data_IF_885641538304
#
_entry.id   IF_885641538304
#
_cell.length_a   1.000
_cell.length_b   1.000
_cell.length_c   1.000
_cell.angle_alpha   90.00
_cell.angle_beta   90.00
_cell.angle_gamma   90.00
#
_symmetry.space_group_name_H-M   'P 1'
#
loop_
_entity.id
_entity.type
_entity.pdbx_description
1 polymer ?
#
# COMPACT_ATOMS: atom_id res chain seq x y z
N UNK A 1 13.25 -1.27 30.63
CA UNK A 1 12.24 -1.29 30.82
C UNK A 1 11.84 -2.34 30.31
N UNK A 2 10.92 -3.34 30.39
CA UNK A 2 10.94 -4.72 29.46
C UNK A 2 10.47 -4.57 27.70
N UNK A 3 11.21 -4.95 27.07
CA UNK A 3 10.56 -4.96 26.00
C UNK A 3 9.72 -6.51 26.06
N UNK A 4 8.58 -6.83 25.43
CA UNK A 4 7.48 -7.39 25.50
C UNK A 4 8.21 -9.14 24.18
N UNK A 5 9.33 -9.79 25.70
CA UNK A 5 10.04 -11.01 24.88
C UNK A 5 8.27 -12.13 24.30
N UNK A 6 8.15 -11.84 23.14
CA UNK A 6 7.63 -13.10 22.54
C UNK A 6 8.08 -14.23 22.21
N UNK A 7 7.23 -14.81 23.57
CA UNK A 7 7.43 -15.90 23.76
C UNK A 7 7.53 -17.20 22.88
N UNK A 8 8.70 -17.85 22.80
CA UNK A 8 9.60 -18.55 21.83
C UNK A 8 8.27 -20.01 21.22
N UNK A 9 7.75 -20.51 22.49
CA UNK A 9 6.51 -20.85 22.57
C UNK A 9 5.16 -20.61 21.92
N UNK A 10 5.21 -19.45 22.12
CA UNK A 10 3.65 -18.95 21.06
C UNK A 10 4.32 -18.74 19.28
N UNK A 11 5.46 -18.58 19.35
CA UNK A 11 6.04 -18.78 18.01
C UNK A 11 6.12 -19.66 17.24
N UNK A 12 6.13 -20.46 17.86
CA UNK A 12 6.13 -22.69 17.33
C UNK A 12 5.07 -22.56 16.55
N UNK A 13 4.14 -22.24 17.70
CA UNK A 13 2.61 -22.29 17.67
C UNK A 13 1.96 -21.84 16.29
N UNK A 14 2.26 -20.94 16.02
CA UNK A 14 1.97 -19.77 14.98
C UNK A 14 2.47 -20.67 13.74
N UNK A 15 3.88 -20.81 13.56
CA UNK A 15 4.58 -21.05 12.75
C UNK A 15 3.86 -22.78 12.12
N UNK A 16 3.43 -23.51 13.66
CA UNK A 16 2.69 -25.21 12.92
C UNK A 16 1.21 -24.30 12.38
N UNK A 17 0.32 -23.53 12.77
CA UNK A 17 -0.60 -23.26 12.73
C UNK A 17 -0.36 -22.81 10.87
N UNK A 18 0.51 -22.15 10.81
CA UNK A 18 0.81 -21.21 9.00
C UNK A 18 0.92 -22.67 8.54
N UNK A 19 1.77 -23.43 9.17
CA UNK A 19 2.70 -24.61 8.09
C UNK A 19 1.05 -25.73 7.90
N UNK A 20 0.35 -25.75 8.96
CA UNK A 20 -1.28 -26.78 8.65
C UNK A 20 -1.99 -25.90 7.64
N UNK A 21 -2.25 -24.61 7.51
CA UNK A 21 -3.13 -24.24 6.73
C UNK A 21 -2.30 -23.75 5.32
N UNK A 22 -0.98 -23.94 4.92
CA UNK A 22 -0.57 -23.36 3.30
C UNK A 22 -0.84 -24.00 2.54
N UNK A 23 -1.54 -25.44 2.69
CA UNK A 23 -1.85 -26.63 1.66
C UNK A 23 -2.97 -25.93 1.24
N UNK A 24 -3.97 -24.96 2.20
CA UNK A 24 -5.62 -24.82 1.73
C UNK A 24 -5.49 -23.40 1.61
N UNK A 25 -4.16 -22.69 1.85
CA UNK A 25 -4.83 -21.64 2.05
C UNK A 25 -4.81 -21.09 0.34
N UNK A 26 -3.83 -21.49 -0.21
CA UNK A 26 -3.24 -21.17 -1.62
C UNK A 26 -3.96 -22.02 -2.78
N UNK A 27 -5.03 -22.13 -2.83
CA UNK A 27 -5.84 -23.17 -4.30
C UNK A 27 -5.74 -21.59 -5.26
N UNK A 28 -4.72 -21.75 -6.01
CA UNK A 28 -4.65 -20.59 -6.88
C UNK A 28 -6.15 -20.96 -7.86
N UNK A 29 -7.20 -20.21 -7.93
CA UNK A 29 -8.17 -20.18 -8.45
C UNK A 29 -7.51 -19.52 -10.18
N UNK A 30 -8.40 -20.89 -10.98
CA UNK A 30 -7.87 -20.09 -12.39
C UNK A 30 -8.38 -18.57 -12.78
N UNK A 31 -9.27 -18.17 -12.18
CA UNK A 31 -9.26 -16.55 -12.52
C UNK A 31 -7.92 -15.47 -11.69
N UNK A 32 -7.25 -16.23 -10.67
CA UNK A 32 -6.56 -15.69 -10.45
C UNK A 32 -4.91 -15.17 -11.18
N UNK A 33 -4.96 -16.08 -12.05
CA UNK A 33 -3.59 -15.73 -13.05
C UNK A 33 -3.77 -14.67 -14.28
N UNK A 34 -5.12 -14.10 -13.84
CA UNK A 34 -5.35 -12.82 -14.88
C UNK A 34 -4.78 -11.44 -14.20
N UNK A 35 -4.75 -11.50 -12.68
CA UNK A 35 -4.05 -10.69 -11.70
C UNK A 35 -2.96 -10.28 -12.00
N UNK A 36 -2.37 -11.48 -12.13
CA UNK A 36 -0.30 -11.91 -11.72
C UNK A 36 -0.20 -11.16 -13.21
N UNK A 37 -0.70 -10.55 -14.29
CA UNK A 37 -0.45 -10.13 -15.31
C UNK A 37 -0.04 -8.30 -15.13
N UNK A 38 0.72 -8.24 -16.15
CA UNK A 38 1.81 -6.47 -15.71
C UNK A 38 0.48 -5.66 -16.12
N UNK A 39 0.46 -4.66 -15.40
CA UNK A 39 -0.46 -3.60 -15.37
C UNK A 39 -0.27 -2.68 -16.88
N UNK A 40 -1.31 -2.65 -17.55
CA UNK A 40 -1.70 -1.87 -18.61
C UNK A 40 -1.80 -0.60 -18.74
N UNK A 41 -1.56 -0.17 -19.98
CA UNK A 41 -1.21 1.78 -20.20
C UNK A 41 -2.69 2.37 -19.83
N UNK A 42 -4.42 1.57 -19.86
CA UNK A 42 -5.20 1.73 -19.61
C UNK A 42 -5.65 1.43 -18.48
N UNK A 43 -5.19 1.07 -17.79
CA UNK A 43 -5.33 0.99 -16.44
C UNK A 43 -4.86 1.88 -14.89
N UNK A 44 -3.37 2.25 -15.81
CA UNK A 44 -2.50 3.19 -15.31
C UNK A 44 -3.17 4.43 -15.22
N UNK A 45 -4.10 4.82 -17.04
CA UNK A 45 -4.23 5.97 -17.35
C UNK A 45 -5.80 6.47 -16.47
N UNK A 46 -6.31 4.72 -16.45
CA UNK A 46 -7.48 5.11 -15.47
C UNK A 46 -7.53 5.51 -13.86
N UNK A 47 -6.81 5.34 -13.39
CA UNK A 47 -6.13 5.52 -11.96
C UNK A 47 -5.50 6.80 -12.07
N UNK A 48 -4.92 7.74 -13.10
CA UNK A 48 -4.56 8.83 -12.63
C UNK A 48 -5.32 9.25 -12.81
N UNK A 49 -6.57 9.14 -13.72
CA UNK A 49 -7.94 9.96 -13.64
C UNK A 49 -8.60 9.58 -12.42
N UNK A 50 -8.90 8.77 -11.67
CA UNK A 50 -9.59 8.60 -10.43
C UNK A 50 -8.70 9.35 -9.52
N UNK A 51 -7.69 10.16 -9.42
CA UNK A 51 -6.71 10.81 -8.56
C UNK A 51 -7.89 11.99 -7.79
N UNK A 52 -7.36 11.99 -6.46
CA UNK A 52 -8.12 13.32 -5.90
C UNK A 52 -7.22 13.98 -5.82
N UNK A 53 -7.31 15.30 -6.67
CA UNK A 53 -6.77 16.80 -6.97
C UNK A 53 -6.07 17.42 -5.20
N UNK A 54 -6.23 17.21 -4.49
CA UNK A 54 -6.75 17.61 -3.25
C UNK A 54 -6.02 16.84 -2.28
N UNK A 55 -5.32 15.99 -2.20
CA UNK A 55 -4.93 15.22 -1.38
C UNK A 55 -3.49 15.35 -1.33
N UNK A 56 -3.00 15.89 -0.03
CA UNK A 56 -1.91 16.16 1.05
C UNK A 56 -0.83 15.17 -0.36
N UNK A 57 0.63 15.63 -0.15
CA UNK A 57 1.22 14.96 -1.28
C UNK A 57 2.07 14.31 0.32
N UNK A 58 2.47 13.18 -0.31
CA UNK A 58 3.75 12.16 0.88
C UNK A 58 5.07 13.21 1.50
N UNK A 59 6.06 12.38 1.94
CA UNK A 59 7.02 12.77 2.61
C UNK A 59 8.12 13.01 1.46
N UNK A 60 7.94 12.39 0.16
CA UNK A 60 8.46 12.85 -1.07
C UNK A 60 7.99 13.97 -1.88
N UNK A 61 7.10 14.72 -1.44
CA UNK A 61 6.46 15.90 -1.74
C UNK A 61 5.83 15.68 -3.32
N UNK A 62 5.47 14.66 -3.48
CA UNK A 62 4.97 14.39 -5.08
C UNK A 62 3.32 14.30 -4.54
N UNK A 63 2.65 16.00 -5.48
CA UNK A 63 1.36 15.63 -5.45
C UNK A 63 0.47 15.01 -6.44
N UNK A 64 -0.70 14.58 -6.03
CA UNK A 64 -1.57 14.02 -7.59
C UNK A 64 -1.67 14.74 -8.42
N UNK A 65 -1.18 16.10 -8.55
CA UNK A 65 -1.36 17.14 -9.79
C UNK A 65 -0.31 16.61 -10.60
N UNK A 66 1.08 16.04 -10.23
CA UNK A 66 2.36 15.84 -10.65
C UNK A 66 2.07 14.66 -12.05
N UNK A 67 1.56 13.71 -11.52
CA UNK A 67 0.59 12.51 -12.62
C UNK A 67 -0.55 12.95 -13.40
N UNK A 68 -1.13 13.90 -13.19
CA UNK A 68 -2.60 14.67 -13.71
C UNK A 68 -1.18 15.07 -15.20
N UNK A 69 -0.43 15.97 -14.98
CA UNK A 69 0.36 16.78 -15.68
C UNK A 69 1.39 15.90 -16.50
N UNK A 70 1.98 14.72 -16.13
CA UNK A 70 2.88 13.91 -16.82
C UNK A 70 2.57 14.14 -18.83
N UNK A 71 3.54 14.03 -19.13
CA UNK A 71 3.63 14.11 -20.79
C UNK A 71 3.57 12.33 -21.10
N UNK A 72 2.74 12.46 -22.53
CA UNK A 72 2.73 10.36 -22.84
C UNK A 72 3.97 9.81 -22.32
N UNK A 73 5.33 10.45 -22.58
CA UNK A 73 6.32 10.16 -22.05
C UNK A 73 6.60 9.56 -20.78
N UNK A 74 6.23 10.36 -19.73
CA UNK A 74 6.01 10.70 -18.57
C UNK A 74 5.15 9.40 -17.96
N UNK A 75 4.61 9.14 -18.68
CA UNK A 75 3.26 8.05 -17.88
C UNK A 75 4.00 6.70 -18.61
N UNK A 76 4.73 6.57 -19.96
CA UNK A 76 5.64 5.38 -19.98
C UNK A 76 6.71 5.22 -18.93
N UNK A 77 7.04 5.87 -18.39
CA UNK A 77 8.52 5.44 -17.87
C UNK A 77 7.77 5.04 -16.51
N UNK A 78 6.50 6.00 -15.87
CA UNK A 78 5.72 5.34 -14.86
C UNK A 78 5.52 3.85 -14.74
N UNK A 79 4.67 3.91 -16.08
CA UNK A 79 3.87 1.95 -16.25
C UNK A 79 5.78 0.95 -16.15
N UNK A 80 6.38 1.49 -16.41
CA UNK A 80 8.05 0.72 -16.52
C UNK A 80 8.51 0.80 -14.92
N UNK A 81 8.22 1.80 -14.10
CA UNK A 81 8.62 1.89 -12.91
C UNK A 81 7.67 1.25 -11.69
N UNK A 82 6.40 1.44 -11.86
CA UNK A 82 5.29 0.19 -11.24
C UNK A 82 5.76 -0.75 -11.82
N UNK A 83 5.67 -1.54 -13.30
CA UNK A 83 5.60 -2.87 -13.58
C UNK A 83 6.56 -3.80 -13.11
N UNK A 84 7.78 -2.82 -13.08
CA UNK A 84 9.13 -2.87 -11.99
C UNK A 84 9.18 -3.69 -11.03
N UNK A 85 8.41 -2.27 -10.27
CA UNK A 85 7.85 -2.77 -8.58
C UNK A 85 7.08 -3.90 -8.69
N UNK A 86 6.12 -4.34 -9.30
CA UNK A 86 4.79 -5.30 -9.09
C UNK A 86 6.07 -6.73 -9.86
N UNK A 87 6.40 -6.77 -10.47
CA UNK A 87 7.50 -8.23 -10.71
C UNK A 87 8.22 -8.54 -10.12
N UNK A 88 9.40 -7.78 -9.55
CA UNK A 88 10.08 -7.70 -8.39
C UNK A 88 9.10 -8.10 -6.92
N UNK A 89 8.65 -7.41 -6.33
CA UNK A 89 8.00 -7.58 -5.24
C UNK A 89 8.87 -6.58 -4.78
N UNK A 90 9.46 -5.39 -5.65
CA UNK A 90 10.45 -4.16 -4.22
C UNK A 90 9.51 -3.00 -4.45
N UNK A 91 9.20 -2.50 -3.59
CA UNK A 91 9.03 -1.03 -3.31
C UNK A 91 9.96 0.02 -3.09
N UNK A 92 9.90 1.12 -3.43
CA UNK A 92 10.98 2.11 -2.87
C UNK A 92 10.82 2.48 -1.44
N UNK A 93 12.26 2.46 -1.03
CA UNK A 93 12.05 2.74 -0.16
C UNK A 93 11.15 4.27 0.88
N UNK A 94 11.29 4.90 -0.12
CA UNK A 94 10.87 6.20 0.79
C UNK A 94 8.96 5.93 -0.05
N UNK A 95 8.85 4.94 -0.15
CA UNK A 95 7.14 4.49 -0.48
C UNK A 95 6.68 3.92 0.91
N UNK A 96 7.63 3.54 1.66
CA UNK A 96 7.37 2.49 3.05
C UNK A 96 7.07 4.10 4.43
N UNK A 97 7.56 5.06 3.91
CA UNK A 97 7.48 6.16 4.76
C UNK A 97 5.57 6.50 4.74
N UNK A 98 5.42 7.01 6.17
CA UNK A 98 3.97 8.09 5.95
C UNK A 98 3.87 8.48 7.23
N UNK A 99 3.77 9.57 7.10
CA UNK A 99 3.42 10.90 8.39
C UNK A 99 1.80 10.25 8.90
N UNK A 100 1.64 9.80 10.16
CA UNK A 100 0.55 9.24 10.85
C UNK A 100 0.42 10.92 11.26
N UNK A 101 -0.93 11.42 10.98
CA UNK A 101 -1.23 12.67 11.65
C UNK A 101 -2.63 12.40 12.57
N UNK A 102 -2.93 12.47 13.15
CA UNK A 102 -4.38 12.30 14.27
C UNK A 102 -5.40 13.67 13.57
N UNK A 103 -6.30 12.77 12.95
CA UNK A 103 -7.62 13.81 12.34
C UNK A 103 -9.13 13.68 13.23
N UNK A 104 -9.53 14.92 13.63
CA UNK A 104 -10.77 14.87 14.72
C UNK A 104 -11.83 14.60 13.92
N UNK A 105 -12.59 13.40 13.77
CA UNK A 105 -13.80 12.93 13.64
C UNK A 105 -14.81 13.71 13.72
N UNK A 106 -14.93 14.83 14.59
CA UNK A 106 -16.34 15.78 14.97
C UNK A 106 -15.06 17.20 15.73
N UNK A 107 -15.67 18.41 14.95
CA UNK A 107 -14.84 19.19 15.58
C UNK A 107 -14.66 19.95 17.28
N UNK A 108 -16.11 19.00 17.93
CA UNK A 108 -16.58 19.37 19.14
C UNK A 108 -15.85 19.36 20.32
N UNK A 109 -14.74 18.10 20.54
CA UNK A 109 -14.17 17.75 21.45
C UNK A 109 -12.90 17.41 21.58
N UNK A 110 -11.73 18.41 21.24
CA UNK A 110 -9.96 17.90 21.21
C UNK A 110 -9.43 17.15 21.89
N UNK A 111 -9.98 17.26 23.23
CA UNK A 111 -9.06 16.64 24.29
C UNK A 111 -9.42 15.57 24.35
N UNK A 112 -10.41 14.61 23.80
CA UNK A 112 -11.06 13.37 23.54
C UNK A 112 -9.87 12.03 22.47
N UNK A 113 -9.19 11.60 23.10
CA UNK A 113 -8.02 10.81 22.15
C UNK A 113 -9.08 9.35 21.50
N UNK A 114 -10.00 8.90 21.59
CA UNK A 114 -11.14 8.21 21.55
C UNK A 114 -11.98 9.15 20.07
N UNK A 115 -12.02 10.01 19.84
CA UNK A 115 -12.70 10.83 18.72
C UNK A 115 -11.73 11.32 17.79
N UNK A 116 -10.12 10.55 17.58
CA UNK A 116 -9.36 11.09 16.13
C UNK A 116 -9.74 9.45 15.43
N UNK A 117 -9.04 9.90 14.27
CA UNK A 117 -8.68 8.73 13.11
C UNK A 117 -7.16 8.45 13.27
N UNK A 118 -6.91 7.44 13.19
CA UNK A 118 -5.14 7.59 13.50
C UNK A 118 -4.90 7.25 11.91
#
# INVERSE_FOLDING_TARGET
TLEPRFDSTQKCKIDDFIESKKSNLFQTHPEELEYDNEITIEELNAAIKSLNKKSAPGPDKITNKHFLNLTEKGIYVLLKIVNLSWLKSEILEDWKIAKITMIEKDQNDRNNPLKYRP
#
